data_IF_712141681998
#
_entry.id   IF_712141681998
#
_cell.length_a   1.000
_cell.length_b   1.000
_cell.length_c   1.000
_cell.angle_alpha   90.00
_cell.angle_beta   90.00
_cell.angle_gamma   90.00
#
_symmetry.space_group_name_H-M   'P 1'
#
loop_
_entity.id
_entity.type
_entity.pdbx_description
1 polymer ?
#
# COMPACT_ATOMS: atom_id res chain seq x y z
N UNK A 1 -28.52 21.60 17.14
CA UNK A 1 -28.51 20.73 16.30
C UNK A 1 -27.32 19.99 15.83
N UNK A 2 -26.60 18.59 16.71
CA UNK A 2 -25.20 18.44 16.47
C UNK A 2 -25.35 17.57 15.21
N UNK A 3 -24.06 17.56 14.25
CA UNK A 3 -24.07 16.91 13.13
C UNK A 3 -23.01 15.84 13.76
N UNK A 4 -23.37 14.54 13.37
CA UNK A 4 -22.55 13.18 13.76
C UNK A 4 -21.66 13.32 12.32
N UNK A 5 -20.84 13.78 12.64
CA UNK A 5 -19.67 13.18 11.38
C UNK A 5 -19.05 11.53 11.87
N UNK A 6 -19.84 10.49 11.02
CA UNK A 6 -18.85 9.52 11.20
C UNK A 6 -18.02 9.30 10.22
N UNK A 7 -16.79 9.34 10.41
CA UNK A 7 -15.63 9.05 9.84
C UNK A 7 -15.35 7.27 10.16
N UNK A 8 -16.01 6.36 9.14
CA UNK A 8 -15.21 4.83 9.27
C UNK A 8 -14.27 4.78 8.70
N UNK A 9 -13.06 4.76 10.03
CA UNK A 9 -11.78 4.35 9.42
C UNK A 9 -12.03 2.57 9.26
N UNK A 10 -11.93 2.20 8.26
CA UNK A 10 -11.96 0.39 8.36
C UNK A 10 -10.52 0.24 8.82
N UNK A 11 -10.35 -0.06 10.20
CA UNK A 11 -9.23 -1.08 10.37
C UNK A 11 -9.27 -2.58 10.37
N UNK A 12 -9.11 -2.85 9.42
CA UNK A 12 -8.32 -4.26 9.12
C UNK A 12 -7.83 -4.89 10.15
N UNK A 13 -7.86 -5.41 11.16
CA UNK A 13 -7.32 -5.98 12.05
C UNK A 13 -7.39 -7.71 11.97
N UNK A 14 -6.48 -8.01 10.88
CA UNK A 14 -5.96 -9.41 10.29
C UNK A 14 -5.60 -9.96 11.69
N UNK A 15 -6.44 -11.24 12.48
CA UNK A 15 -5.96 -11.87 13.20
C UNK A 15 -5.45 -13.46 12.62
N UNK A 16 -4.44 -13.55 12.34
CA UNK A 16 -4.19 -14.73 11.92
C UNK A 16 -3.71 -15.57 12.74
N UNK A 17 -3.87 -16.61 13.59
CA UNK A 17 -4.46 -17.37 14.33
C UNK A 17 -4.13 -18.58 13.15
N UNK A 18 -2.64 -18.92 12.86
CA UNK A 18 -2.59 -20.41 11.71
C UNK A 18 -0.91 -20.81 11.40
N UNK A 19 -0.74 -21.72 12.24
CA UNK A 19 0.24 -22.54 11.59
C UNK A 19 0.56 -23.51 10.46
N UNK A 20 1.03 -23.20 9.20
CA UNK A 20 1.83 -23.59 8.31
C UNK A 20 2.75 -23.67 8.59
N UNK A 21 3.68 -24.37 8.61
CA UNK A 21 5.22 -24.88 8.16
C UNK A 21 5.10 -25.25 7.17
N UNK A 22 5.36 -24.92 5.78
CA UNK A 22 5.87 -25.46 5.03
C UNK A 22 7.25 -25.27 4.74
N UNK A 23 8.54 -26.08 4.55
CA UNK A 23 10.08 -25.61 4.29
C UNK A 23 9.87 -25.79 2.79
N UNK A 24 10.34 -24.47 2.07
CA UNK A 24 11.23 -24.77 1.47
C UNK A 24 12.74 -23.97 1.65
N UNK A 25 13.10 -25.35 1.05
CA UNK A 25 14.81 -25.21 1.36
C UNK A 25 14.85 -25.04 -0.13
N UNK A 26 16.01 -23.46 -0.08
CA UNK A 26 16.98 -23.65 -1.28
C UNK A 26 17.02 -22.06 -1.25
N UNK A 27 17.68 -21.55 -0.35
CA UNK A 27 18.55 -20.48 -0.69
C UNK A 27 20.04 -21.00 -0.40
N UNK A 28 20.90 -20.69 -1.45
CA UNK A 28 21.74 -20.78 -1.40
C UNK A 28 22.39 -19.86 -0.61
N UNK A 29 23.69 -20.58 0.34
CA UNK A 29 24.81 -19.91 1.54
C UNK A 29 25.61 -18.92 0.39
N UNK A 30 24.98 -17.80 0.95
CA UNK A 30 25.89 -16.60 1.12
C UNK A 30 25.53 -15.76 2.79
N UNK A 31 26.65 -16.20 3.25
CA UNK A 31 26.76 -15.77 4.94
C UNK A 31 26.20 -14.38 4.78
N UNK A 32 25.09 -14.43 5.34
CA UNK A 32 23.72 -13.62 6.00
C UNK A 32 24.47 -12.54 7.07
N UNK A 33 25.44 -12.13 6.59
CA UNK A 33 25.56 -10.92 7.46
C UNK A 33 24.45 -10.19 8.39
N UNK A 34 23.64 -10.43 9.11
CA UNK A 34 22.46 -10.04 9.69
C UNK A 34 22.66 -8.70 10.29
N UNK A 35 22.03 -8.24 9.35
CA UNK A 35 22.02 -6.56 9.30
C UNK A 35 21.08 -6.26 10.45
N UNK A 36 21.87 -5.58 11.52
CA UNK A 36 21.15 -4.96 12.98
C UNK A 36 21.17 -3.35 12.56
N UNK A 37 19.97 -2.80 12.26
CA UNK A 37 19.43 -1.49 12.39
C UNK A 37 19.58 -1.17 13.91
N UNK A 38 19.72 -0.05 14.04
CA UNK A 38 19.37 0.79 15.42
C UNK A 38 18.55 1.66 15.09
N UNK A 39 17.54 2.04 13.70
CA UNK A 39 17.36 3.28 13.63
C UNK A 39 16.55 3.05 14.66
N UNK A 40 15.83 4.21 16.02
CA UNK A 40 14.92 4.55 16.85
C UNK A 40 14.57 5.91 16.60
N UNK A 41 12.99 5.59 16.76
CA UNK A 41 12.34 7.26 16.63
C UNK A 41 12.38 7.50 18.16
N UNK A 42 12.65 8.48 18.48
CA UNK A 42 12.58 9.41 19.57
C UNK A 42 10.91 10.14 20.09
N UNK A 43 10.32 9.34 20.58
CA UNK A 43 8.96 9.67 21.33
C UNK A 43 8.50 10.93 22.11
N UNK A 44 9.58 10.75 22.68
CA UNK A 44 9.31 12.08 24.35
C UNK A 44 9.55 13.17 22.92
N UNK A 45 10.45 13.53 21.91
CA UNK A 45 10.60 14.69 21.41
C UNK A 45 9.51 14.91 20.21
N UNK A 46 8.93 13.82 20.30
CA UNK A 46 7.60 14.04 19.55
C UNK A 46 6.36 14.82 20.29
N UNK A 47 6.21 13.79 21.58
CA UNK A 47 5.16 14.09 22.54
C UNK A 47 5.56 15.73 22.88
N UNK A 48 6.86 16.16 23.21
CA UNK A 48 7.58 17.11 23.60
C UNK A 48 6.75 18.73 22.47
N UNK A 49 7.19 18.00 21.11
CA UNK A 49 7.07 19.25 19.83
C UNK A 49 6.59 19.11 19.03
N UNK A 50 6.03 17.84 18.93
CA UNK A 50 4.35 17.36 18.00
C UNK A 50 3.12 18.41 18.55
N UNK A 51 2.20 18.27 17.42
CA UNK A 51 0.88 18.75 18.16
C UNK A 51 -0.07 17.51 17.96
N UNK A 52 -0.76 17.88 19.24
CA UNK A 52 -1.97 16.73 19.02
C UNK A 52 -3.07 17.02 18.71
N UNK A 53 -3.20 16.07 17.40
CA UNK A 53 -4.45 15.84 16.23
C UNK A 53 -5.60 15.85 17.00
N UNK A 54 -6.28 14.92 18.13
CA UNK A 54 -7.26 14.46 18.77
C UNK A 54 -6.71 13.68 19.76
N UNK A 55 -8.11 13.47 20.48
CA UNK A 55 -7.41 12.64 21.79
C UNK A 55 -8.69 11.56 21.62
N UNK A 56 -8.42 10.15 21.27
CA UNK A 56 -9.45 8.98 21.49
C UNK A 56 -9.27 9.12 22.51
N UNK A 57 -11.09 8.60 22.81
CA UNK A 57 -11.77 8.37 24.13
C UNK A 57 -11.56 6.68 24.10
N UNK A 58 -11.00 6.20 25.00
CA UNK A 58 -11.31 4.54 25.15
C UNK A 58 -12.11 4.05 25.89
N UNK A 59 -12.74 3.00 25.47
CA UNK A 59 -14.72 2.79 26.21
C UNK A 59 -14.03 2.10 27.36
N UNK A 60 -13.24 2.39 28.02
CA UNK A 60 -12.86 2.28 29.42
C UNK A 60 -12.00 3.64 30.21
N UNK A 61 -12.47 3.12 31.25
CA UNK A 61 -11.79 4.54 32.46
C UNK A 61 -10.24 4.83 31.93
N UNK A 62 -9.58 4.41 31.19
CA UNK A 62 -8.39 4.56 30.88
C UNK A 62 -8.49 5.93 30.60
N UNK A 63 -7.27 6.45 30.31
CA UNK A 63 -6.64 7.98 29.83
C UNK A 63 -7.16 8.03 28.83
N UNK A 64 -7.10 9.53 28.15
CA UNK A 64 -7.35 9.21 26.73
C UNK A 64 -6.24 9.26 26.07
N UNK A 65 -6.29 8.89 24.77
CA UNK A 65 -5.02 8.42 23.90
C UNK A 65 -4.79 9.52 23.14
N UNK A 66 -3.91 10.67 23.13
CA UNK A 66 -3.23 11.71 22.23
C UNK A 66 -2.63 11.29 21.30
N UNK A 67 -3.19 11.28 19.66
CA UNK A 67 -2.52 11.57 18.57
C UNK A 67 -1.88 12.33 18.07
N UNK A 68 -0.53 12.42 18.01
CA UNK A 68 0.76 13.22 17.49
C UNK A 68 1.06 13.45 16.04
N UNK A 69 1.00 14.67 15.74
CA UNK A 69 1.87 14.90 14.25
C UNK A 69 2.71 16.05 14.51
N UNK A 70 3.54 15.77 14.14
CA UNK A 70 4.83 16.17 14.14
C UNK A 70 5.75 16.55 12.58
N UNK A 71 5.95 17.97 12.46
CA UNK A 71 6.31 18.20 10.82
C UNK A 71 7.68 18.71 11.07
N UNK A 72 8.36 18.60 10.28
CA UNK A 72 9.69 18.99 9.84
C UNK A 72 9.97 19.34 8.38
N UNK A 73 10.61 20.21 8.13
CA UNK A 73 10.98 20.16 6.77
C UNK A 73 12.17 21.32 6.56
N UNK A 74 13.21 20.67 5.77
CA UNK A 74 14.47 21.65 5.59
C UNK A 74 14.82 21.51 3.84
N UNK A 75 15.71 22.10 3.35
CA UNK A 75 15.87 22.25 2.19
C UNK A 75 16.35 21.10 1.37
N UNK A 76 16.47 19.52 1.57
CA UNK A 76 16.74 18.58 1.54
C UNK A 76 15.23 17.89 1.45
N UNK A 77 14.30 18.05 2.33
CA UNK A 77 13.25 16.97 2.86
C UNK A 77 12.37 17.51 3.57
N UNK A 78 11.22 16.82 3.67
CA UNK A 78 9.86 17.02 4.83
C UNK A 78 9.88 15.62 5.15
N UNK A 79 9.61 15.75 6.90
CA UNK A 79 9.21 14.88 7.58
C UNK A 79 8.29 15.17 8.17
N UNK A 80 7.08 13.86 8.34
CA UNK A 80 5.73 13.96 9.05
C UNK A 80 5.89 12.60 10.03
N UNK A 81 5.56 12.59 10.95
CA UNK A 81 5.44 11.83 11.82
C UNK A 81 4.10 11.71 12.65
N UNK A 82 3.36 10.74 12.92
CA UNK A 82 1.72 10.28 13.01
C UNK A 82 1.81 9.44 13.82
N UNK A 83 0.98 9.42 15.08
CA UNK A 83 0.67 8.18 15.53
C UNK A 83 0.44 8.22 17.44
N UNK A 84 0.46 7.47 17.91
CA UNK A 84 0.71 7.31 19.28
C UNK A 84 1.51 6.07 19.49
N UNK A 85 1.27 6.36 21.48
CA UNK A 85 2.10 5.18 22.01
C UNK A 85 1.65 3.79 21.97
N UNK A 86 0.39 3.42 21.07
CA UNK A 86 -0.71 2.39 21.42
C UNK A 86 0.04 1.38 20.25
N UNK A 87 -0.35 2.57 19.40
CA UNK A 87 -1.07 2.09 17.83
C UNK A 87 0.42 2.33 17.32
N UNK A 88 1.67 2.71 17.67
CA UNK A 88 2.71 3.09 17.12
C UNK A 88 2.59 4.42 16.55
N UNK A 89 4.06 4.80 15.53
CA UNK A 89 3.98 5.81 14.66
C UNK A 89 4.36 5.40 13.17
N UNK A 90 3.94 6.30 12.51
CA UNK A 90 4.47 5.98 10.84
C UNK A 90 5.37 7.34 10.61
N UNK A 91 6.58 7.13 10.21
CA UNK A 91 7.12 8.54 9.78
C UNK A 91 7.79 8.36 8.19
N UNK A 92 6.87 9.42 7.33
CA UNK A 92 6.87 9.12 6.22
C UNK A 92 7.68 10.75 5.73
N UNK A 93 8.84 10.33 4.78
CA UNK A 93 10.20 11.08 4.44
C UNK A 93 9.98 11.53 2.66
N UNK A 94 9.71 12.42 2.37
CA UNK A 94 9.38 13.17 1.06
C UNK A 94 10.83 13.90 0.53
N UNK A 95 12.07 13.06 -0.31
CA UNK A 95 13.38 14.17 -0.52
C UNK A 95 12.79 14.42 -1.69
N UNK A 96 13.13 16.06 -1.61
CA UNK A 96 12.90 17.14 -2.68
C UNK A 96 13.44 16.79 -3.70
N UNK A 97 14.74 16.23 -4.10
CA UNK A 97 15.17 15.73 -5.19
C UNK A 97 14.93 14.16 -5.50
N UNK A 98 14.23 13.41 -5.29
CA UNK A 98 13.79 12.26 -5.69
C UNK A 98 11.72 11.99 -6.07
N UNK A 99 11.77 10.85 -7.00
CA UNK A 99 10.43 10.63 -6.90
C UNK A 99 9.92 9.73 -6.16
N UNK A 100 10.96 9.03 -4.70
CA UNK A 100 10.42 7.91 -3.85
C UNK A 100 10.27 8.87 -2.90
N UNK A 101 9.39 7.62 -1.82
CA UNK A 101 9.13 8.56 -0.45
C UNK A 101 9.18 7.23 0.34
N UNK A 102 10.03 7.63 1.52
CA UNK A 102 10.50 6.47 2.37
C UNK A 102 9.09 6.33 3.78
N UNK A 103 8.55 5.21 4.38
CA UNK A 103 7.93 5.02 5.11
C UNK A 103 8.49 4.45 6.11
N UNK A 104 8.53 4.54 7.35
CA UNK A 104 8.99 3.71 8.36
C UNK A 104 8.19 3.68 9.56
N UNK A 105 7.57 2.20 9.72
CA UNK A 105 7.09 2.09 11.05
C UNK A 105 7.36 1.72 12.50
N UNK A 106 7.17 2.56 13.18
CA UNK A 106 7.28 2.12 14.80
C UNK A 106 6.87 1.31 15.57
N UNK A 107 6.91 0.82 16.75
CA UNK A 107 6.07 0.46 17.56
C UNK A 107 5.79 1.49 18.79
N UNK A 108 5.17 2.02 19.27
CA UNK A 108 4.81 2.81 20.57
C UNK A 108 6.30 3.60 21.42
N UNK A 109 7.11 2.63 21.19
CA UNK A 109 8.42 2.73 22.12
C UNK A 109 9.55 3.30 21.18
N UNK A 110 9.03 3.16 19.94
CA UNK A 110 9.87 4.32 19.06
C UNK A 110 10.96 2.95 18.26
N UNK A 111 10.58 1.75 18.50
CA UNK A 111 11.78 0.72 17.48
C UNK A 111 11.06 0.71 16.13
N UNK A 112 11.98 0.38 15.11
CA UNK A 112 11.28 0.26 13.56
C UNK A 112 11.07 -0.78 13.84
N UNK A 113 10.02 -0.81 13.29
CA UNK A 113 8.87 -2.31 12.91
C UNK A 113 9.37 -3.14 11.16
N UNK A 114 9.07 -1.71 10.26
CA UNK A 114 8.71 -1.93 8.85
C UNK A 114 9.16 -0.53 8.74
N UNK A 115 10.00 -0.70 7.26
CA UNK A 115 10.66 0.20 6.41
C UNK A 115 9.96 -0.15 5.22
N UNK A 116 9.86 0.73 4.33
CA UNK A 116 9.07 0.72 3.09
C UNK A 116 9.76 1.99 2.21
N UNK A 117 10.09 1.97 0.78
CA UNK A 117 10.54 2.60 0.17
C UNK A 117 9.41 2.84 -1.22
N UNK A 118 8.74 3.51 -1.98
CA UNK A 118 7.56 3.82 -2.31
C UNK A 118 7.67 4.57 -3.73
N UNK A 119 7.33 4.80 -4.72
CA UNK A 119 7.51 5.36 -6.00
C UNK A 119 6.31 6.65 -5.20
N UNK A 120 5.93 7.68 -5.14
CA UNK A 120 5.29 8.65 -5.47
C UNK A 120 3.96 8.31 -6.23
N UNK A 121 4.45 7.69 -7.01
CA UNK A 121 2.52 7.27 -7.95
C UNK A 121 2.14 5.90 -6.81
N UNK A 122 2.99 5.58 -5.74
CA UNK A 122 2.41 4.17 -4.69
C UNK A 122 2.49 3.09 -4.45
N UNK A 123 3.18 2.98 -5.84
CA UNK A 123 3.71 1.39 -5.82
C UNK A 123 4.91 1.14 -4.82
N UNK A 124 5.26 -0.18 -4.50
CA UNK A 124 6.50 -0.48 -3.45
C UNK A 124 7.49 -0.59 -4.45
N UNK A 125 8.66 -0.33 -3.62
CA UNK A 125 9.97 -0.64 -4.85
C UNK A 125 10.95 -1.50 -3.84
N UNK A 126 10.56 -1.24 -2.38
CA UNK A 126 11.54 -1.97 -1.44
C UNK A 126 10.83 -2.24 0.14
N UNK A 127 10.67 -3.06 0.60
CA UNK A 127 10.18 -3.48 2.06
C UNK A 127 10.74 -3.98 2.84
N UNK A 128 11.12 -3.95 4.18
CA UNK A 128 11.87 -4.50 5.14
C UNK A 128 10.80 -4.60 6.26
N UNK A 129 10.81 -6.05 7.26
CA UNK A 129 10.68 -5.55 8.38
C UNK A 129 11.78 -6.65 9.39
N UNK A 130 11.29 -6.01 10.50
CA UNK A 130 12.60 -5.93 11.86
C UNK A 130 11.55 -6.85 12.89
N UNK A 131 12.60 -7.69 13.56
CA UNK A 131 11.41 -7.86 14.64
C UNK A 131 12.26 -7.06 16.07
N UNK A 132 11.92 -7.03 17.38
CA UNK A 132 11.32 -6.00 18.23
C UNK A 132 13.33 -6.24 18.91
N UNK A 133 13.95 -6.67 18.16
CA UNK A 133 15.42 -6.56 18.59
C UNK A 133 15.94 -6.11 17.39
N UNK A 134 15.64 -5.57 16.53
CA UNK A 134 15.95 -4.52 15.08
C UNK A 134 16.57 -5.85 14.34
N UNK A 135 16.53 -7.17 13.98
CA UNK A 135 17.04 -7.71 13.51
C UNK A 135 16.06 -7.90 11.89
N UNK A 136 16.50 -8.14 11.38
CA UNK A 136 15.99 -7.81 9.70
C UNK A 136 15.48 -9.75 9.25
N UNK A 137 13.80 -9.53 9.32
CA UNK A 137 13.44 -10.76 9.44
C UNK A 137 12.85 -11.51 7.96
N UNK A 138 12.67 -9.83 6.99
CA UNK A 138 11.98 -10.05 5.72
C UNK A 138 12.69 -8.93 4.49
N UNK A 139 13.32 -9.20 3.88
CA UNK A 139 13.23 -8.13 3.05
C UNK A 139 12.93 -8.45 1.42
N UNK A 140 11.89 -7.60 0.61
CA UNK A 140 11.63 -8.14 -0.64
C UNK A 140 12.25 -6.43 -1.24
N UNK A 141 13.11 -7.08 -2.47
CA UNK A 141 13.30 -6.10 -3.45
C UNK A 141 12.18 -5.95 -5.00
N UNK A 142 11.18 -5.38 -4.75
CA UNK A 142 10.07 -5.42 -5.86
C UNK A 142 10.45 -5.20 -7.21
N UNK A 143 11.99 -4.41 -7.35
CA UNK A 143 12.22 -4.17 -8.47
C UNK A 143 13.68 -4.86 -8.90
N UNK A 144 13.53 -5.84 -8.32
CA UNK A 144 14.41 -6.96 -8.87
C UNK A 144 13.27 -8.56 -9.04
N UNK A 145 12.10 -8.84 -8.44
CA UNK A 145 11.36 -9.28 -8.45
C UNK A 145 10.24 -9.11 -9.61
N UNK A 146 10.29 -7.98 -10.27
CA UNK A 146 9.04 -8.32 -10.94
C UNK A 146 9.88 -7.51 -12.07
N UNK A 147 9.80 -8.55 -13.47
CA UNK A 147 10.31 -8.58 -14.41
C UNK A 147 9.41 -7.60 -15.33
N UNK A 148 8.35 -7.26 -15.59
CA UNK A 148 7.65 -6.04 -15.95
C UNK A 148 7.86 -4.84 -15.11
N UNK A 149 8.93 -3.88 -15.92
CA UNK A 149 8.89 -2.66 -15.36
C UNK A 149 8.01 -1.30 -15.05
N UNK A 150 8.16 -0.69 -13.98
CA UNK A 150 7.17 0.35 -14.38
C UNK A 150 7.44 1.47 -15.54
N UNK A 151 8.47 1.25 -16.40
CA UNK A 151 8.27 2.00 -17.57
C UNK A 151 7.70 1.20 -18.78
N UNK A 152 7.69 -0.19 -18.71
CA UNK A 152 6.88 -0.33 -19.49
C UNK A 152 5.19 -0.39 -19.22
N UNK A 153 4.79 -0.58 -18.04
CA UNK A 153 3.20 -0.33 -17.16
C UNK A 153 2.91 1.05 -17.27
N UNK A 154 4.01 2.08 -17.79
CA UNK A 154 4.26 3.62 -18.31
C UNK A 154 3.34 3.80 -19.75
N UNK A 155 4.06 2.38 -20.56
CA UNK A 155 4.07 2.46 -21.93
C UNK A 155 2.76 1.90 -22.24
N UNK A 156 2.35 1.00 -21.64
CA UNK A 156 1.19 0.19 -21.60
C UNK A 156 -0.35 1.10 -21.10
N UNK A 157 0.29 1.96 -20.55
CA UNK A 157 -0.76 3.13 -19.86
C UNK A 157 -1.11 4.01 -21.04
N UNK A 158 -0.38 4.44 -21.69
CA UNK A 158 -0.07 5.60 -22.67
C UNK A 158 -0.96 5.18 -23.93
N UNK A 159 -0.53 3.43 -24.20
CA UNK A 159 -1.18 3.20 -24.98
C UNK A 159 -2.95 3.51 -25.02
N UNK A 160 -3.44 3.48 -23.64
CA UNK A 160 -4.67 3.51 -23.25
C UNK A 160 -4.98 4.82 -23.37
N UNK A 161 -3.94 5.96 -23.43
CA UNK A 161 -4.19 7.23 -23.99
C UNK A 161 -4.81 7.82 -22.16
N UNK A 162 -3.80 6.96 -21.25
CA UNK A 162 -3.63 7.78 -19.86
C UNK A 162 -2.34 8.61 -20.20
N UNK A 163 -2.70 9.87 -18.96
CA UNK A 163 -1.77 10.56 -19.00
C UNK A 163 -0.78 10.21 -17.60
N UNK A 164 0.17 9.88 -17.87
CA UNK A 164 0.87 8.95 -16.62
C UNK A 164 2.21 10.20 -15.95
N UNK A 165 2.08 11.81 -16.19
CA UNK A 165 2.66 12.09 -15.34
C UNK A 165 2.28 12.45 -13.81
N UNK A 166 2.57 12.97 -13.34
CA UNK A 166 2.40 13.02 -11.81
C UNK A 166 1.17 13.41 -11.31
N UNK A 167 0.91 14.70 -11.74
CA UNK A 167 -0.06 15.73 -11.91
C UNK A 167 -0.97 15.76 -12.54
N UNK A 168 -1.05 14.88 -13.58
CA UNK A 168 -2.57 14.36 -13.92
C UNK A 168 -2.79 13.20 -12.96
N UNK A 169 -1.80 12.06 -12.67
CA UNK A 169 -2.79 10.97 -12.30
C UNK A 169 -3.16 11.41 -10.86
N UNK A 170 -2.42 12.55 -10.26
CA UNK A 170 -2.48 12.80 -8.90
C UNK A 170 -4.41 13.37 -8.78
N UNK A 171 -5.10 13.71 -10.00
CA UNK A 171 -6.09 14.28 -10.26
C UNK A 171 -7.17 13.53 -10.25
N UNK A 172 -6.66 12.17 -10.49
CA UNK A 172 -8.00 10.95 -10.62
C UNK A 172 -8.19 10.71 -9.19
N UNK A 173 -9.59 10.80 -9.01
CA UNK A 173 -9.61 10.01 -7.55
C UNK A 173 -9.81 8.71 -7.65
N UNK A 174 -9.40 7.75 -6.65
CA UNK A 174 -9.46 6.32 -6.37
C UNK A 174 -8.53 5.82 -7.68
N UNK A 175 -7.10 6.42 -7.86
CA UNK A 175 -6.39 5.87 -9.17
C UNK A 175 -5.50 5.57 -7.78
N UNK A 176 -4.91 3.94 -7.93
CA UNK A 176 -3.87 3.22 -7.45
C UNK A 176 -3.15 2.21 -8.16
N UNK A 177 -1.85 2.47 -8.18
CA UNK A 177 -0.74 1.26 -8.81
C UNK A 177 -0.54 0.54 -7.78
N UNK A 178 -0.12 -0.44 -7.91
CA UNK A 178 0.07 -1.49 -6.53
C UNK A 178 1.03 -2.79 -7.56
N UNK A 179 2.19 -3.36 -6.46
CA UNK A 179 2.51 -4.34 -6.97
C UNK A 179 2.42 -5.29 -5.98
N UNK A 180 2.02 -6.88 -6.39
CA UNK A 180 1.72 -7.64 -5.26
C UNK A 180 2.07 -8.99 -5.80
N UNK A 181 2.35 -10.00 -4.87
CA UNK A 181 2.54 -11.45 -5.15
C UNK A 181 1.02 -11.73 -4.69
N UNK A 182 0.44 -13.13 -5.77
CA UNK A 182 -0.25 -13.83 -5.95
C UNK A 182 -1.04 -14.10 -4.37
N UNK A 183 0.05 -14.80 -3.57
CA UNK A 183 -0.46 -15.37 -2.33
C UNK A 183 -0.70 -14.21 -1.38
N UNK A 184 -0.47 -13.01 -1.57
CA UNK A 184 -0.95 -11.82 -1.07
C UNK A 184 -1.70 -10.97 -1.06
N UNK A 185 -2.81 -11.65 -2.11
CA UNK A 185 -3.78 -10.72 -3.15
C UNK A 185 -5.03 -11.19 -2.39
N UNK A 186 -6.08 -10.34 -2.36
CA UNK A 186 -7.23 -11.06 -1.85
C UNK A 186 -7.93 -12.21 -2.41
N UNK A 187 -8.79 -12.72 -1.69
CA UNK A 187 -9.19 -14.04 -2.13
C UNK A 187 -10.21 -14.27 -3.22
N UNK A 188 -11.23 -12.79 -3.21
CA UNK A 188 -12.19 -12.66 -3.86
C UNK A 188 -11.31 -12.40 -5.89
N UNK A 189 -10.10 -11.80 -5.31
CA UNK A 189 -9.10 -11.79 -6.93
C UNK A 189 -8.59 -12.58 -7.59
N UNK A 190 -8.34 -13.56 -6.39
CA UNK A 190 -7.20 -14.77 -6.28
C UNK A 190 -8.48 -15.59 -7.22
N UNK A 191 -9.68 -15.80 -7.46
CA UNK A 191 -10.81 -16.61 -7.77
C UNK A 191 -10.97 -15.97 -9.67
N UNK A 192 -10.37 -15.03 -9.79
CA UNK A 192 -10.95 -13.89 -11.20
C UNK A 192 -9.58 -13.93 -12.03
N UNK A 193 -8.11 -14.35 -11.48
CA UNK A 193 -6.74 -14.22 -12.20
C UNK A 193 -6.52 -15.79 -11.77
N UNK A 194 -5.72 -16.23 -13.06
CA UNK A 194 -5.30 -17.43 -13.35
C UNK A 194 -3.80 -18.09 -11.85
N UNK A 195 -3.98 -18.88 -11.30
CA UNK A 195 -3.19 -19.20 -10.48
C UNK A 195 -2.04 -19.07 -10.13
N UNK A 196 -1.58 -19.38 -11.73
CA UNK A 196 0.12 -20.06 -12.34
C UNK A 196 1.13 -18.38 -12.31
N UNK A 197 0.23 -17.30 -12.41
CA UNK A 197 0.59 -16.00 -12.44
C UNK A 197 0.99 -15.56 -10.49
N UNK A 198 2.41 -15.51 -10.07
CA UNK A 198 3.08 -15.01 -9.18
C UNK A 198 2.65 -13.62 -8.13
N UNK A 199 3.45 -12.80 -9.45
CA UNK A 199 3.60 -11.28 -9.26
C UNK A 199 2.59 -10.48 -10.06
N UNK A 200 1.96 -9.64 -9.66
CA UNK A 200 0.81 -8.58 -10.38
C UNK A 200 0.92 -7.16 -10.01
N UNK A 201 0.90 -6.76 -11.39
CA UNK A 201 0.35 -5.02 -10.79
C UNK A 201 -0.90 -5.19 -10.62
N UNK A 202 -1.27 -4.31 -10.36
CA UNK A 202 -2.64 -3.55 -10.03
C UNK A 202 -2.34 -2.28 -10.51
N UNK A 203 -3.83 -1.40 -11.43
CA UNK A 203 -3.99 -0.19 -11.80
C UNK A 203 -5.23 -0.13 -11.95
N UNK A 204 -5.57 0.65 -10.47
CA UNK A 204 -6.90 0.83 -10.34
C UNK A 204 -7.61 2.02 -10.38
N UNK A 205 -8.95 2.34 -10.78
CA UNK A 205 -9.63 3.30 -11.10
C UNK A 205 -9.08 4.53 -12.13
N UNK A 206 -8.50 4.09 -13.02
CA UNK A 206 -7.89 4.42 -14.00
C UNK A 206 -8.82 5.35 -15.28
N UNK A 207 -8.71 6.36 -15.93
CA UNK A 207 -10.10 6.78 -16.58
C UNK A 207 -8.94 6.70 -18.03
N UNK A 208 -9.52 5.69 -18.85
CA UNK A 208 -8.56 4.79 -19.80
C UNK A 208 -9.62 4.90 -21.17
N UNK A 209 -9.55 4.62 -22.29
CA UNK A 209 -9.92 4.41 -23.75
C UNK A 209 -9.28 2.70 -23.63
N UNK A 210 -9.97 2.18 -23.58
CA UNK A 210 -9.75 0.64 -23.66
C UNK A 210 -11.05 -0.38 -25.19
N UNK A 211 -9.85 -1.03 -25.88
CA UNK A 211 -10.97 -1.48 -27.15
C UNK A 211 -12.13 -0.58 -27.70
N UNK A 212 -11.73 1.00 -27.26
CA UNK A 212 -12.65 1.73 -27.89
C UNK A 212 -13.68 2.22 -27.31
N UNK A 213 -14.01 1.40 -25.78
CA UNK A 213 -14.56 2.04 -24.73
C UNK A 213 -14.48 2.88 -23.83
N UNK A 214 -14.70 4.32 -23.74
CA UNK A 214 -14.00 5.32 -22.67
C UNK A 214 -15.06 4.51 -21.34
N UNK A 215 -13.67 4.92 -19.84
CA UNK A 215 -14.45 4.44 -19.14
C UNK A 215 -13.28 4.58 -17.58
N UNK A 216 -13.61 4.22 -16.32
CA UNK A 216 -13.14 3.92 -15.67
C UNK A 216 -12.69 2.28 -15.56
N UNK A 217 -10.86 2.11 -15.35
CA UNK A 217 -10.74 0.87 -15.43
C UNK A 217 -9.97 0.51 -14.03
N UNK A 218 -9.98 -0.93 -13.99
CA UNK A 218 -9.40 -1.82 -12.70
C UNK A 218 -8.64 -2.78 -13.87
N UNK A 219 -7.41 -2.59 -13.91
CA UNK A 219 -6.51 -3.28 -15.09
C UNK A 219 -5.48 -4.67 -13.81
N UNK A 220 -5.07 -5.84 -14.28
CA UNK A 220 -4.27 -6.23 -13.39
C UNK A 220 -3.22 -7.13 -14.49
N UNK A 221 -2.43 -6.76 -14.44
CA UNK A 221 -1.10 -7.44 -15.51
C UNK A 221 -0.02 -8.14 -15.15
N UNK A 222 0.34 -9.41 -15.61
CA UNK A 222 1.11 -10.14 -15.10
C UNK A 222 2.59 -9.33 -14.91
N UNK A 223 2.97 -9.52 -13.63
CA UNK A 223 4.76 -8.37 -12.99
C UNK A 223 5.43 -9.29 -13.95
N UNK A 224 5.73 -10.54 -14.64
CA UNK A 224 6.95 -10.55 -15.52
C UNK A 224 6.89 -10.08 -17.06
N UNK A 225 5.42 -10.84 -17.55
CA UNK A 225 5.26 -10.53 -18.94
C UNK A 225 4.89 -9.33 -19.26
N UNK A 226 3.99 -8.75 -18.56
CA UNK A 226 3.00 -7.09 -18.93
C UNK A 226 1.44 -8.00 -19.61
N UNK A 227 1.63 -9.08 -19.51
CA UNK A 227 0.30 -9.38 -20.04
C UNK A 227 -0.99 -9.29 -19.18
N UNK A 228 -1.94 -9.25 -20.01
CA UNK A 228 -3.11 -8.50 -19.27
C UNK A 228 -4.13 -9.67 -18.72
N UNK A 229 -4.19 -9.62 -17.47
CA UNK A 229 -4.71 -11.03 -16.24
C UNK A 229 -6.13 -11.05 -16.47
N UNK A 230 -6.71 -9.69 -16.24
CA UNK A 230 -7.92 -9.05 -15.75
C UNK A 230 -8.07 -7.51 -16.08
N UNK A 231 -9.14 -7.30 -16.57
CA UNK A 231 -9.83 -6.02 -16.97
C UNK A 231 -11.41 -5.68 -16.62
N UNK A 232 -11.60 -5.05 -15.77
CA UNK A 232 -12.57 -4.16 -15.37
C UNK A 232 -13.18 -3.21 -15.94
N UNK A 233 -14.30 -2.73 -16.28
CA UNK A 233 -14.96 -1.62 -16.38
C UNK A 233 -15.61 -1.03 -15.33
N UNK A 234 -15.63 -0.19 -14.13
CA UNK A 234 -16.14 0.65 -13.10
C UNK A 234 -17.81 1.06 -14.26
N UNK A 235 -18.80 0.50 -13.73
CA UNK A 235 -19.91 1.30 -14.41
C UNK A 235 -20.31 2.38 -13.03
N UNK A 236 -20.73 2.09 -12.20
CA UNK A 236 -21.03 2.97 -11.09
C UNK A 236 -21.22 2.24 -9.68
N UNK A 237 -21.86 3.01 -8.84
CA UNK A 237 -22.42 2.10 -7.57
C UNK A 237 -23.97 1.62 -7.60
N UNK A 238 -23.85 0.73 -7.39
CA UNK A 238 -25.40 0.06 -6.63
C UNK A 238 -25.72 0.00 -5.24
N UNK A 239 -27.02 0.02 -4.93
CA UNK A 239 -27.55 -0.05 -3.67
C UNK A 239 -27.51 -1.62 -3.53
N UNK A 240 -27.37 -1.89 -2.29
CA UNK A 240 -27.46 -3.33 -1.62
C UNK A 240 -28.70 -4.17 -2.22
N UNK A 241 -29.25 -5.27 -2.34
CA UNK A 241 -30.57 -5.91 -2.11
C UNK A 241 -31.29 -5.70 -1.14
N UNK A 242 -30.68 -5.44 0.00
CA UNK A 242 -31.39 -5.31 1.27
C UNK A 242 -31.19 -4.04 1.91
N UNK A 243 -31.36 -3.20 1.18
CA UNK A 243 -31.29 -1.37 1.15
C UNK A 243 -30.06 -0.96 2.01
N UNK A 244 -29.22 -1.63 3.02
CA UNK A 244 -28.37 -1.51 3.39
C UNK A 244 -26.81 -1.63 2.16
N UNK A 245 -26.15 0.03 2.69
CA UNK A 245 -24.89 -0.18 1.78
C UNK A 245 -25.24 0.07 0.15
N UNK A 246 -24.33 0.66 -0.08
CA UNK A 246 -23.63 0.97 -1.82
C UNK A 246 -22.40 -0.24 -2.02
N UNK A 247 -22.12 -0.95 -3.15
CA UNK A 247 -20.88 -1.75 -3.71
C UNK A 247 -20.57 -1.20 -5.35
N UNK A 248 -19.71 -1.35 -5.55
CA UNK A 248 -18.95 -1.10 -7.25
C UNK A 248 -19.60 -2.03 -7.83
N UNK A 249 -19.85 -1.62 -8.64
CA UNK A 249 -20.40 -2.66 -10.16
C UNK A 249 -19.06 -2.40 -10.96
N UNK A 250 -18.96 -3.65 -11.18
CA UNK A 250 -18.38 -3.73 -12.94
C UNK A 250 -18.51 -4.73 -13.69
N UNK A 251 -18.07 -4.43 -14.95
CA UNK A 251 -18.16 -4.93 -16.21
C UNK A 251 -16.93 -6.12 -16.06
N UNK A 252 -16.59 -6.61 -16.50
CA UNK A 252 -15.60 -8.02 -16.74
C UNK A 252 -15.42 -7.80 -18.71
N UNK A 253 -14.08 -6.31 -19.07
CA UNK A 253 -13.91 -7.05 -20.15
C UNK A 253 -12.82 -8.01 -21.09
N UNK A 254 -12.35 -8.08 -19.89
CA UNK A 254 -11.06 -9.15 -20.41
C UNK A 254 -11.33 -10.35 -19.02
N UNK A 255 -10.96 -11.46 -19.20
CA UNK A 255 -9.94 -12.10 -18.18
C UNK A 255 -9.32 -13.46 -18.77
N UNK A 256 -7.75 -13.59 -18.55
CA UNK A 256 -7.34 -14.93 -19.21
C UNK A 256 -7.69 -16.10 -18.49
N UNK A 257 -8.64 -16.27 -17.65
CA UNK A 257 -8.97 -17.27 -17.12
C UNK A 257 -9.86 -18.04 -17.83
N UNK A 258 -10.82 -17.19 -18.78
CA UNK A 258 -11.69 -17.42 -19.35
C UNK A 258 -11.52 -18.08 -20.77
N UNK A 259 -9.83 -18.38 -20.98
CA UNK A 259 -9.38 -18.88 -22.31
C UNK A 259 -8.48 -20.01 -21.96
#
# INVERSE_FOLDING_TARGET
MKILVLVSLCSLLCKCNGQIIEKRENVTNSTKKTEKINKKLDVDVIKSKGNVLYQVETLTDSQPINEYRYFIQDNTKSVLIEGNENSGFIEKINYKMSSDVEYNNYSGKGDLINYSLQSIYGFKKEEKEYNSKGHLISYINYEKEFNFKWIEVQKYLQSLEVQTDIESLKKIANFHIGRIFMNKLDDSLKNEIPLIVEKIWIIEGVEAIYKNDKGIFYIYLDGDTGEELLVKQFLGKKSGDDGVGTYADFKVIYSKKEK
#
